data_IF_500785854622
#
_entry.id   IF_500785854622
#
_cell.length_a   1.000
_cell.length_b   1.000
_cell.length_c   1.000
_cell.angle_alpha   90.00
_cell.angle_beta   90.00
_cell.angle_gamma   90.00
#
_symmetry.space_group_name_H-M   'P 1'
#
loop_
_entity.id
_entity.type
_entity.pdbx_description
1 polymer ?
#
# COMPACT_ATOMS: atom_id res chain seq x y z
N UNK A 1 13.20 -54.33 -6.40
CA UNK A 1 13.40 -53.14 -5.80
C UNK A 1 14.43 -52.03 -6.58
N UNK A 2 14.01 -51.51 -7.53
CA UNK A 2 14.36 -50.82 -8.18
C UNK A 2 13.01 -49.25 -8.35
N UNK A 3 13.76 -48.81 -7.09
CA UNK A 3 12.81 -47.03 -6.93
C UNK A 3 13.20 -46.34 -8.16
N UNK A 4 12.01 -46.01 -9.25
CA UNK A 4 12.01 -44.94 -10.01
C UNK A 4 11.70 -43.51 -9.45
N UNK A 5 13.06 -43.03 -9.31
CA UNK A 5 12.86 -41.70 -9.38
C UNK A 5 11.66 -40.65 -10.20
N UNK A 6 10.96 -39.59 -10.18
CA UNK A 6 10.11 -38.38 -11.16
C UNK A 6 11.18 -37.93 -11.40
N UNK A 7 10.98 -37.67 -12.85
CA UNK A 7 11.68 -36.41 -13.35
C UNK A 7 11.07 -35.22 -13.04
N UNK A 8 11.28 -34.32 -12.18
CA UNK A 8 10.62 -33.12 -12.20
C UNK A 8 11.32 -31.90 -12.12
N UNK A 9 12.79 -31.92 -11.97
CA UNK A 9 13.19 -30.80 -11.21
C UNK A 9 14.52 -30.24 -12.34
N UNK A 10 15.15 -30.42 -13.26
CA UNK A 10 15.84 -30.09 -14.92
C UNK A 10 15.16 -28.69 -15.20
N UNK A 11 14.35 -28.80 -15.55
CA UNK A 11 13.25 -27.68 -16.72
C UNK A 11 13.07 -26.66 -15.67
N UNK A 12 12.72 -26.15 -14.60
CA UNK A 12 12.32 -25.44 -13.87
C UNK A 12 13.13 -24.53 -13.23
N UNK A 13 14.83 -24.95 -12.72
CA UNK A 13 15.92 -24.72 -12.27
C UNK A 13 16.35 -23.88 -13.27
N UNK A 14 16.32 -24.60 -14.92
CA UNK A 14 17.01 -24.07 -16.10
C UNK A 14 16.47 -22.60 -16.29
N UNK A 15 15.20 -22.40 -16.70
CA UNK A 15 13.86 -21.48 -16.39
C UNK A 15 14.57 -20.26 -15.18
N UNK A 16 14.13 -20.76 -14.30
CA UNK A 16 14.82 -19.73 -13.28
C UNK A 16 16.34 -18.71 -13.62
N UNK A 17 17.52 -19.39 -14.02
CA UNK A 17 18.27 -19.24 -14.20
C UNK A 17 18.21 -18.56 -15.21
N UNK A 18 17.40 -18.54 -16.66
CA UNK A 18 17.48 -17.39 -17.34
C UNK A 18 16.70 -16.49 -17.49
N UNK A 19 15.67 -16.38 -16.64
CA UNK A 19 14.96 -15.41 -16.06
C UNK A 19 15.31 -14.05 -15.06
N UNK A 20 16.83 -15.02 -14.21
CA UNK A 20 17.55 -13.97 -13.16
C UNK A 20 19.01 -13.78 -14.22
N UNK A 21 19.22 -14.17 -15.27
CA UNK A 21 20.29 -13.61 -16.38
C UNK A 21 19.48 -12.51 -16.71
N UNK A 22 18.37 -12.25 -17.33
CA UNK A 22 17.28 -11.48 -17.75
C UNK A 22 17.41 -10.28 -16.94
N UNK A 23 17.05 -10.35 -15.82
CA UNK A 23 16.79 -9.55 -14.62
C UNK A 23 18.11 -8.92 -14.20
N UNK A 24 18.95 -9.32 -14.13
CA UNK A 24 20.58 -8.99 -14.08
C UNK A 24 20.92 -8.08 -15.43
N UNK A 25 20.91 -8.32 -16.73
CA UNK A 25 21.45 -7.71 -17.51
C UNK A 25 20.24 -6.32 -17.85
N UNK A 26 18.97 -6.59 -17.65
CA UNK A 26 18.23 -5.36 -17.19
C UNK A 26 17.95 -4.35 -16.57
N UNK A 27 18.76 -4.50 -15.28
CA UNK A 27 19.51 -4.01 -14.05
C UNK A 27 20.21 -3.30 -14.43
N UNK A 28 21.82 -4.20 -15.16
CA UNK A 28 22.79 -3.10 -15.44
C UNK A 28 21.99 -2.13 -16.60
N UNK A 29 21.46 -2.42 -17.62
CA UNK A 29 20.95 -1.53 -18.21
C UNK A 29 20.33 -0.42 -17.94
N UNK A 30 19.31 -0.56 -17.48
CA UNK A 30 18.38 0.35 -16.25
C UNK A 30 19.76 1.41 -15.55
N UNK A 31 20.47 1.17 -14.77
CA UNK A 31 21.47 1.35 -13.93
C UNK A 31 22.79 2.60 -15.08
N UNK A 32 22.65 2.18 -16.49
CA UNK A 32 23.38 3.24 -17.80
C UNK A 32 23.31 4.11 -18.01
N UNK A 33 21.68 3.88 -18.34
CA UNK A 33 20.66 4.74 -19.28
C UNK A 33 21.22 5.95 -18.60
N UNK A 34 21.08 7.02 -19.71
CA UNK A 34 20.67 8.78 -19.13
C UNK A 34 19.36 8.62 -18.89
N UNK A 35 19.16 9.28 -17.60
CA UNK A 35 17.57 9.92 -16.80
C UNK A 35 16.31 10.20 -18.13
N UNK A 36 16.68 10.81 -19.23
CA UNK A 36 16.24 11.27 -20.08
C UNK A 36 15.45 10.48 -21.64
N UNK A 37 16.45 9.08 -20.90
CA UNK A 37 15.70 7.83 -21.96
C UNK A 37 14.67 7.16 -21.51
N UNK A 38 13.34 8.01 -21.02
CA UNK A 38 12.66 7.31 -20.52
C UNK A 38 12.03 6.40 -21.19
N UNK A 39 11.83 6.39 -23.01
CA UNK A 39 11.23 5.57 -23.79
C UNK A 39 11.58 4.09 -23.18
N UNK A 40 13.16 3.97 -22.71
CA UNK A 40 13.61 2.32 -22.42
C UNK A 40 13.49 2.31 -20.96
N UNK A 41 13.77 3.54 -20.18
CA UNK A 41 13.79 3.38 -18.66
C UNK A 41 12.18 2.80 -18.00
N UNK A 42 11.16 3.46 -18.29
CA UNK A 42 9.90 3.02 -18.08
C UNK A 42 9.53 1.42 -18.32
N UNK A 43 9.84 1.36 -19.61
CA UNK A 43 9.57 -0.77 -19.38
C UNK A 43 10.99 -1.34 -18.65
N UNK A 44 11.98 -1.26 -18.59
CA UNK A 44 13.32 -1.65 -18.11
C UNK A 44 12.43 -1.74 -16.53
N UNK A 45 12.37 -0.65 -15.68
CA UNK A 45 11.62 -0.51 -14.25
C UNK A 45 10.53 -1.17 -14.08
N UNK A 46 9.44 -0.89 -14.88
CA UNK A 46 8.02 -2.15 -14.89
C UNK A 46 8.78 -3.37 -14.76
N UNK A 47 9.58 -4.09 -15.33
CA UNK A 47 9.89 -5.27 -15.56
C UNK A 47 10.54 -5.71 -14.02
N UNK A 48 11.78 -4.77 -13.87
CA UNK A 48 12.56 -5.15 -12.64
C UNK A 48 11.04 -5.43 -11.45
N UNK A 49 10.71 -4.35 -11.10
CA UNK A 49 9.19 -4.34 -10.27
C UNK A 49 8.60 -4.90 -10.53
N UNK A 50 7.76 -6.14 -11.95
CA UNK A 50 6.88 -7.08 -11.77
C UNK A 50 8.04 -8.41 -11.72
N UNK A 51 9.30 -8.36 -11.91
CA UNK A 51 9.73 -9.73 -11.81
C UNK A 51 9.95 -9.79 -10.14
N UNK A 52 10.25 -8.72 -9.38
CA UNK A 52 10.36 -8.88 -8.01
C UNK A 52 8.46 -9.42 -7.34
N UNK A 53 7.69 -8.78 -7.64
CA UNK A 53 6.75 -8.88 -7.39
C UNK A 53 6.05 -10.49 -7.41
N UNK A 54 6.28 -10.91 -8.88
CA UNK A 54 6.01 -12.18 -9.12
C UNK A 54 7.21 -13.12 -8.54
N UNK A 55 7.72 -12.69 -8.66
CA UNK A 55 8.88 -14.29 -8.22
C UNK A 55 8.46 -14.86 -6.97
N UNK A 56 9.11 -16.49 -7.26
CA UNK A 56 8.60 -17.16 -5.83
C UNK A 56 9.56 -16.70 -4.96
N UNK A 57 9.13 -16.89 -3.09
CA UNK A 57 10.15 -16.43 -2.20
C UNK A 57 11.52 -17.20 -2.57
N UNK A 58 11.85 -18.18 -3.11
CA UNK A 58 12.93 -18.45 -3.00
C UNK A 58 13.76 -17.92 -4.37
N UNK A 59 13.57 -17.53 -5.12
CA UNK A 59 14.08 -16.85 -6.19
C UNK A 59 14.12 -14.96 -5.83
N UNK A 60 12.99 -14.64 -4.70
CA UNK A 60 13.11 -13.55 -4.76
C UNK A 60 14.88 -12.54 -3.85
N UNK A 61 15.05 -13.76 -2.67
CA UNK A 61 15.99 -13.19 -2.04
C UNK A 61 17.51 -13.05 -3.16
N UNK A 62 17.57 -13.62 -4.22
CA UNK A 62 18.73 -13.19 -5.04
C UNK A 62 18.64 -12.22 -5.78
N UNK A 63 17.48 -11.92 -6.07
CA UNK A 63 17.06 -10.64 -7.08
C UNK A 63 17.60 -9.67 -6.14
N UNK A 64 16.69 -9.53 -5.22
CA UNK A 64 16.59 -8.56 -4.09
C UNK A 64 18.08 -7.98 -4.21
N UNK A 65 18.92 -9.08 -3.50
CA UNK A 65 20.47 -8.72 -3.23
C UNK A 65 21.36 -7.92 -4.52
N UNK A 66 21.11 -8.77 -5.71
CA UNK A 66 21.64 -8.32 -6.78
C UNK A 66 21.11 -6.61 -7.22
N UNK A 67 20.29 -6.77 -6.87
CA UNK A 67 19.53 -4.78 -7.33
C UNK A 67 19.76 -4.32 -6.18
N UNK A 68 19.94 -4.15 -5.17
CA UNK A 68 20.29 -3.65 -4.50
C UNK A 68 22.03 -3.52 -4.16
N UNK A 69 22.63 -4.32 -4.87
CA UNK A 69 24.04 -3.97 -4.67
C UNK A 69 24.51 -3.17 -6.35
N UNK A 70 23.68 -3.24 -7.12
CA UNK A 70 23.61 -2.63 -8.43
C UNK A 70 23.48 -0.90 -8.07
N UNK A 71 24.83 -0.48 -7.85
CA UNK A 71 25.18 1.39 -7.39
C UNK A 71 24.39 2.16 -8.79
N UNK A 72 24.65 1.78 -9.52
CA UNK A 72 24.05 2.27 -10.94
C UNK A 72 22.48 2.48 -11.22
N UNK A 73 22.00 1.20 -10.96
CA UNK A 73 20.23 1.35 -10.71
C UNK A 73 19.93 2.16 -9.45
N UNK A 74 20.62 2.31 -8.56
CA UNK A 74 19.98 2.94 -7.28
C UNK A 74 20.66 4.63 -7.77
N UNK A 75 21.34 4.81 -8.24
CA UNK A 75 21.83 6.35 -8.63
C UNK A 75 20.95 6.90 -9.84
N UNK A 76 20.35 5.83 -10.33
CA UNK A 76 19.64 6.11 -11.62
C UNK A 76 17.80 6.84 -11.04
N UNK A 77 17.62 5.46 -9.72
CA UNK A 77 16.39 5.99 -8.99
C UNK A 77 16.72 6.99 -8.22
N UNK A 78 17.74 7.32 -7.25
CA UNK A 78 17.88 8.37 -6.94
C UNK A 78 17.88 9.97 -7.83
N UNK A 79 18.55 9.53 -9.20
CA UNK A 79 18.52 10.77 -9.67
C UNK A 79 17.25 10.47 -10.58
N UNK A 80 16.57 10.34 -10.95
CA UNK A 80 14.85 10.50 -11.23
C UNK A 80 13.83 10.73 -9.75
N UNK A 81 14.01 10.63 -9.15
CA UNK A 81 13.36 10.87 -7.70
C UNK A 81 13.80 12.47 -7.29
N UNK A 82 14.90 12.71 -7.20
CA UNK A 82 15.62 13.94 -6.94
C UNK A 82 15.29 15.18 -8.44
N UNK A 83 14.81 14.79 -9.35
CA UNK A 83 14.85 15.50 -10.34
C UNK A 83 13.05 15.99 -10.61
N UNK A 84 12.07 15.21 -9.82
CA UNK A 84 10.88 15.58 -9.36
C UNK A 84 10.46 16.72 -8.16
N UNK A 85 11.57 16.69 -7.29
CA UNK A 85 11.27 17.57 -6.25
C UNK A 85 12.06 18.83 -6.50
N UNK A 86 13.01 19.36 -7.39
CA UNK A 86 13.39 20.01 -8.17
C UNK A 86 12.21 21.35 -8.55
N UNK A 87 11.58 20.65 -9.71
CA UNK A 87 9.90 21.32 -10.12
C UNK A 87 9.30 21.57 -9.39
N UNK A 88 8.98 21.35 -8.06
CA UNK A 88 8.20 21.56 -6.97
C UNK A 88 8.40 22.76 -6.04
N UNK A 89 9.77 23.13 -5.84
CA UNK A 89 10.30 24.72 -5.62
C UNK A 89 10.43 26.23 -6.46
N UNK A 90 10.05 25.69 -7.94
CA UNK A 90 10.53 26.59 -8.75
C UNK A 90 9.03 27.67 -9.75
N UNK A 91 7.88 27.00 -8.72
CA UNK A 91 6.36 27.45 -9.12
C UNK A 91 5.96 28.72 -8.39
N UNK A 92 7.35 29.56 -7.69
CA UNK A 92 7.32 30.59 -7.40
C UNK A 92 8.21 31.45 -8.19
N UNK A 93 7.81 32.25 -9.48
CA UNK A 93 8.86 33.64 -9.89
C UNK A 93 9.77 33.13 -11.30
N UNK A 94 9.56 33.24 -12.30
CA UNK A 94 10.36 33.71 -13.21
C UNK A 94 11.57 33.18 -13.90
N UNK A 95 11.90 32.03 -14.58
CA UNK A 95 12.71 31.87 -16.33
C UNK A 95 12.67 30.58 -16.70
N UNK A 96 12.80 30.75 -18.14
CA UNK A 96 12.33 29.40 -18.73
C UNK A 96 14.06 28.73 -18.88
N UNK A 97 14.68 27.22 -17.93
CA UNK A 97 15.09 26.61 -17.92
C UNK A 97 14.82 25.42 -18.11
N UNK A 98 14.99 24.31 -19.24
CA UNK A 98 14.68 23.21 -19.26
C UNK A 98 14.57 22.18 -18.16
N UNK A 99 14.38 22.27 -16.99
CA UNK A 99 14.33 20.86 -15.64
C UNK A 99 13.34 20.80 -16.34
N UNK A 100 13.77 19.69 -17.45
CA UNK A 100 12.61 18.78 -17.72
C UNK A 100 12.57 17.56 -16.46
N UNK A 101 10.93 17.72 -15.88
CA UNK A 101 10.39 17.15 -14.94
C UNK A 101 9.90 15.59 -15.78
N UNK A 102 10.71 14.33 -14.96
CA UNK A 102 10.53 12.86 -15.35
C UNK A 102 9.26 12.66 -15.53
N UNK A 103 8.66 11.63 -16.55
CA UNK A 103 7.56 11.27 -16.99
C UNK A 103 6.66 10.97 -15.77
N UNK A 104 5.65 10.71 -15.31
CA UNK A 104 4.71 10.38 -14.39
C UNK A 104 4.94 9.15 -14.28
N UNK A 105 4.99 8.11 -15.57
CA UNK A 105 4.93 6.83 -15.73
C UNK A 105 6.12 6.43 -14.85
N UNK A 106 7.61 6.87 -15.28
CA UNK A 106 8.98 6.78 -14.78
C UNK A 106 9.05 6.81 -13.25
N UNK A 107 8.24 8.11 -12.87
CA UNK A 107 8.43 8.13 -11.11
C UNK A 107 7.48 6.82 -10.46
N UNK A 108 6.13 6.86 -11.44
CA UNK A 108 5.35 5.43 -10.79
C UNK A 108 6.14 4.29 -10.44
N UNK A 109 6.90 3.68 -11.95
CA UNK A 109 7.48 2.69 -11.79
C UNK A 109 9.04 2.47 -10.29
N UNK A 110 9.19 3.87 -10.49
CA UNK A 110 10.67 4.31 -9.35
C UNK A 110 10.23 4.03 -8.04
N UNK A 111 8.86 4.45 -7.53
CA UNK A 111 8.36 4.10 -6.27
C UNK A 111 7.85 2.59 -6.38
N UNK A 112 7.14 1.92 -7.10
CA UNK A 112 6.73 1.02 -7.07
C UNK A 112 8.12 0.09 -6.83
N UNK A 113 9.24 0.25 -7.91
CA UNK A 113 9.84 -0.93 -7.73
C UNK A 113 10.90 -0.39 -6.19
N UNK A 114 10.84 0.57 -6.11
CA UNK A 114 11.04 0.71 -4.30
C UNK A 114 10.70 0.44 -3.26
N UNK A 115 9.00 0.33 -3.35
CA UNK A 115 8.58 -0.27 -2.51
C UNK A 115 8.48 -1.77 -2.17
N UNK A 116 8.59 -2.85 -3.47
CA UNK A 116 9.13 -3.87 -3.52
C UNK A 116 10.19 -4.32 -2.99
N UNK A 117 11.73 -3.78 -3.22
CA UNK A 117 12.67 -3.75 -3.19
C UNK A 117 12.77 -3.39 -1.58
N UNK A 118 12.07 -2.41 -0.89
CA UNK A 118 11.79 -2.21 0.92
C UNK A 118 11.54 -3.33 1.64
N UNK A 119 10.20 -3.83 1.02
CA UNK A 119 9.35 -4.57 1.58
C UNK A 119 10.05 -6.35 1.43
N UNK A 120 10.67 -6.82 0.45
CA UNK A 120 11.89 -7.73 0.08
C UNK A 120 12.92 -7.78 0.81
N UNK A 121 13.84 -6.69 0.92
CA UNK A 121 14.91 -6.17 1.69
C UNK A 121 14.83 -7.02 3.35
N UNK A 122 13.49 -6.24 3.73
CA UNK A 122 12.73 -6.31 4.79
C UNK A 122 12.68 -8.03 5.61
N UNK A 123 12.08 -9.14 4.50
CA UNK A 123 11.86 -10.16 4.88
C UNK A 123 13.03 -10.93 4.33
N UNK A 124 13.84 -10.72 3.77
CA UNK A 124 15.36 -11.16 3.32
C UNK A 124 16.58 -10.82 4.24
N UNK A 125 16.62 -10.02 4.84
CA UNK A 125 17.59 -9.37 6.10
C UNK A 125 18.76 -8.91 4.90
N UNK A 126 18.45 -8.59 4.12
CA UNK A 126 19.21 -7.87 2.48
C UNK A 126 19.89 -6.75 2.75
N UNK A 127 21.63 -6.70 2.86
CA UNK A 127 21.81 -5.59 3.29
C UNK A 127 22.15 -4.48 1.54
N UNK A 128 21.69 -3.20 2.07
CA UNK A 128 21.57 -2.06 1.12
C UNK A 128 23.15 -1.56 0.75
N UNK A 129 23.73 -1.14 -0.04
CA UNK A 129 25.15 -1.05 -0.37
C UNK A 129 24.91 0.75 -0.67
N UNK A 130 23.93 1.33 -0.62
CA UNK A 130 23.42 2.55 -1.16
C UNK A 130 21.83 3.16 -0.77
N UNK A 131 21.99 3.96 -0.04
CA UNK A 131 20.27 4.19 0.51
C UNK A 131 19.99 5.51 -0.39
N UNK A 132 19.07 5.66 -0.78
CA UNK A 132 18.31 6.29 -1.87
C UNK A 132 17.57 7.72 -0.39
N UNK A 133 17.96 9.16 -1.18
CA UNK A 133 16.89 10.00 -0.09
C UNK A 133 15.96 10.35 -0.60
N UNK A 134 15.06 10.02 0.06
CA UNK A 134 13.49 10.57 0.21
C UNK A 134 12.90 11.42 0.85
N UNK A 135 12.25 12.87 -0.07
CA UNK A 135 11.53 13.70 1.26
C UNK A 135 10.04 13.55 1.44
N UNK A 136 9.93 13.29 2.63
CA UNK A 136 8.12 13.66 3.71
C UNK A 136 7.54 14.28 3.19
N UNK A 137 7.88 15.70 3.09
CA UNK A 137 7.46 16.91 2.87
C UNK A 137 7.27 17.49 1.19
N UNK A 138 7.93 17.31 0.41
CA UNK A 138 7.60 16.42 -1.15
C UNK A 138 6.03 15.86 -1.10
N UNK A 139 6.53 15.20 -0.18
CA UNK A 139 5.19 13.98 -0.34
C UNK A 139 3.87 14.07 0.06
N UNK A 140 3.97 14.84 1.16
CA UNK A 140 3.13 15.51 1.61
C UNK A 140 2.37 16.13 1.09
N UNK A 141 3.47 17.50 0.71
CA UNK A 141 2.49 18.40 -0.33
C UNK A 141 1.93 17.89 -1.33
N UNK A 142 2.41 16.67 -1.91
CA UNK A 142 2.01 15.94 -3.29
C UNK A 142 0.23 15.83 -2.81
N UNK A 143 0.42 14.77 -1.58
CA UNK A 143 -0.84 14.25 -1.19
C UNK A 143 -1.59 15.05 -0.60
N UNK A 144 -1.37 16.51 0.14
CA UNK A 144 -2.29 17.25 0.43
C UNK A 144 -2.93 18.54 -0.40
N UNK A 145 -1.63 19.23 -1.09
CA UNK A 145 -2.23 20.29 -1.54
C UNK A 145 -2.40 19.88 -3.50
N UNK A 146 -1.56 19.19 -3.77
CA UNK A 146 -1.53 19.07 -5.66
C UNK A 146 -2.16 17.66 -5.79
N UNK A 147 -2.71 16.87 -5.16
CA UNK A 147 -3.52 15.87 -5.43
C UNK A 147 -4.32 15.94 -6.72
N UNK A 148 -5.01 16.97 -6.88
CA UNK A 148 -6.12 17.32 -8.07
C UNK A 148 -5.44 17.55 -9.57
N UNK A 149 -4.13 17.67 -9.20
CA UNK A 149 -3.46 17.80 -10.27
C UNK A 149 -2.54 16.73 -10.73
N UNK A 150 -1.63 15.74 -9.46
CA UNK A 150 -1.44 15.00 -10.00
C UNK A 150 -1.84 13.83 -10.21
N UNK A 151 -1.62 12.76 -11.37
CA UNK A 151 -2.25 11.52 -11.71
C UNK A 151 -2.09 10.60 -11.13
N UNK A 152 -3.51 9.92 -10.98
CA UNK A 152 -4.07 9.24 -10.04
C UNK A 152 -3.21 7.94 -9.87
N UNK A 153 -2.22 7.70 -10.56
CA UNK A 153 -1.32 5.80 -10.61
C UNK A 153 0.37 6.88 -10.21
N UNK A 154 0.40 8.20 -10.24
CA UNK A 154 1.32 8.76 -9.49
C UNK A 154 0.89 8.55 -8.28
N UNK A 155 -0.44 9.09 -7.71
CA UNK A 155 -0.70 9.02 -6.10
C UNK A 155 -0.87 7.45 -5.65
N UNK A 156 -0.85 6.77 -6.61
CA UNK A 156 -0.88 5.34 -5.74
C UNK A 156 0.41 5.00 -5.73
N UNK A 157 1.75 5.42 -6.56
CA UNK A 157 2.60 4.80 -6.44
C UNK A 157 3.27 5.40 -5.25
N UNK A 158 2.87 6.87 -4.71
CA UNK A 158 3.59 7.15 -3.29
C UNK A 158 2.97 6.40 -2.26
N UNK A 159 1.19 5.90 -2.15
CA UNK A 159 0.78 5.81 -0.91
C UNK A 159 1.44 4.00 -1.15
N UNK A 160 1.77 3.21 -2.28
CA UNK A 160 2.41 2.12 -1.97
C UNK A 160 4.21 1.99 -1.31
N UNK A 161 5.05 3.08 -2.11
CA UNK A 161 5.81 3.70 -1.27
C UNK A 161 5.83 4.09 0.00
N UNK A 162 5.51 4.74 0.78
CA UNK A 162 4.68 5.08 1.94
C UNK A 162 3.98 4.10 3.01
N UNK A 163 3.38 3.31 2.50
CA UNK A 163 2.96 2.17 3.21
C UNK A 163 4.00 0.80 3.12
N UNK A 164 5.06 0.80 2.68
CA UNK A 164 6.02 0.07 2.93
C UNK A 164 7.40 0.28 3.60
N UNK A 165 7.61 1.86 3.67
CA UNK A 165 7.97 2.40 4.65
C UNK A 165 7.82 2.29 6.23
N UNK A 166 5.87 2.33 6.29
CA UNK A 166 5.48 2.04 7.58
C UNK A 166 5.36 1.05 8.28
N UNK A 167 5.34 -0.02 7.27
CA UNK A 167 5.20 -1.12 7.60
C UNK A 167 6.76 -1.31 7.90
N UNK A 168 7.63 -0.76 8.08
CA UNK A 168 9.47 -1.20 8.14
C UNK A 168 9.20 0.20 9.26
N UNK A 169 8.44 0.87 9.90
CA UNK A 169 8.23 1.88 11.16
C UNK A 169 9.11 2.93 10.70
N UNK A 170 9.16 3.45 9.18
CA UNK A 170 9.78 4.47 8.78
C UNK A 170 11.33 4.04 8.85
N UNK A 171 11.79 3.02 8.95
CA UNK A 171 13.35 3.14 9.13
C UNK A 171 13.47 1.74 7.82
N UNK A 172 14.68 2.25 7.21
CA UNK A 172 14.98 1.39 5.88
C UNK A 172 16.30 1.73 5.42
N UNK A 173 17.56 0.47 5.17
CA UNK A 173 18.58 1.00 4.85
C UNK A 173 18.45 0.93 3.22
N UNK A 174 17.13 0.90 2.44
CA UNK A 174 17.14 0.95 1.29
C UNK A 174 16.87 2.88 1.06
N UNK A 175 16.24 3.22 1.81
CA UNK A 175 15.65 4.93 1.46
C UNK A 175 15.89 5.27 2.95
N UNK A 176 17.02 6.11 2.86
CA UNK A 176 17.00 7.64 4.20
C UNK A 176 15.91 8.18 3.94
N UNK A 177 14.99 8.71 4.67
CA UNK A 177 14.02 9.85 4.67
C UNK A 177 14.91 10.88 5.38
N UNK A 178 14.34 11.74 4.64
CA UNK A 178 14.51 13.52 4.69
C UNK A 178 13.20 14.04 5.41
N UNK A 179 13.27 14.76 6.45
CA UNK A 179 12.48 15.59 6.87
C UNK A 179 12.80 17.14 7.37
N UNK A 180 11.60 18.11 6.78
CA UNK A 180 11.90 19.39 7.18
C UNK A 180 11.28 19.75 8.73
N UNK A 181 11.37 20.86 9.27
CA UNK A 181 11.02 21.26 10.62
C UNK A 181 9.85 21.53 10.47
N UNK A 182 8.93 21.84 9.29
CA UNK A 182 7.51 21.91 9.04
C UNK A 182 7.21 20.86 9.16
N UNK A 183 7.11 19.97 8.82
CA UNK A 183 5.93 18.27 9.23
C UNK A 183 6.43 17.92 10.73
N UNK A 184 7.71 18.18 11.61
CA UNK A 184 7.82 17.31 12.38
C UNK A 184 8.10 18.55 14.25
N UNK A 185 8.39 19.54 13.82
CA UNK A 185 8.62 20.88 14.47
C UNK A 185 10.06 21.12 14.16
N UNK A 186 10.44 22.07 15.66
CA UNK A 186 11.60 22.58 15.88
C UNK A 186 12.65 22.12 16.27
N UNK A 187 13.32 21.43 16.45
CA UNK A 187 14.43 20.74 17.45
C UNK A 187 15.08 21.28 18.33
N UNK A 188 14.80 20.93 19.21
CA UNK A 188 14.86 19.14 19.89
C UNK A 188 13.37 18.68 19.49
N UNK A 189 13.30 17.83 19.25
CA UNK A 189 11.89 17.14 19.32
C UNK A 189 11.13 16.81 20.37
N UNK A 190 9.89 17.26 21.37
CA UNK A 190 9.14 16.64 22.12
C UNK A 190 9.20 14.77 22.09
N UNK A 191 8.61 14.50 23.39
CA UNK A 191 8.88 13.53 23.74
C UNK A 191 8.11 12.40 22.63
N UNK A 192 6.88 13.02 22.47
CA UNK A 192 5.81 12.37 21.65
C UNK A 192 5.77 12.42 19.69
N UNK A 193 6.77 13.42 19.73
CA UNK A 193 7.04 13.66 18.16
C UNK A 193 8.51 12.89 17.61
N UNK A 194 9.24 12.68 19.05
CA UNK A 194 10.59 11.95 18.59
C UNK A 194 10.33 10.22 18.49
N UNK A 195 9.48 9.51 19.72
CA UNK A 195 8.96 8.28 19.21
C UNK A 195 8.30 8.91 17.69
N UNK A 196 7.91 9.24 17.17
CA UNK A 196 7.29 9.03 15.47
C UNK A 196 7.90 9.94 15.13
N UNK A 197 9.41 9.94 15.11
CA UNK A 197 9.97 10.40 13.72
C UNK A 197 10.46 9.44 12.89
N UNK A 198 10.64 9.62 11.84
CA UNK A 198 10.14 11.13 11.12
C UNK A 198 9.04 11.72 10.50
N UNK A 199 8.55 11.01 10.86
CA UNK A 199 6.67 11.43 10.63
C UNK A 199 6.81 12.61 11.68
N UNK A 200 6.51 12.42 13.04
CA UNK A 200 6.05 13.39 13.63
C UNK A 200 4.19 13.51 13.96
N UNK A 201 3.79 14.24 15.02
CA UNK A 201 2.11 13.71 15.58
C UNK A 201 1.29 14.87 14.28
N UNK A 202 2.24 15.93 14.16
CA UNK A 202 2.01 16.67 12.78
C UNK A 202 1.65 15.91 11.11
N UNK A 203 2.91 15.09 11.14
CA UNK A 203 2.77 14.50 9.82
C UNK A 203 1.67 13.66 9.78
N UNK A 204 1.15 12.75 10.90
CA UNK A 204 0.62 11.57 11.19
C UNK A 204 -0.71 11.91 10.43
N UNK A 205 -1.39 13.58 11.32
CA UNK A 205 -2.34 14.21 11.47
C UNK A 205 -2.48 14.42 9.70
N UNK A 206 -1.70 14.93 9.41
CA UNK A 206 -1.71 15.81 7.62
C UNK A 206 -1.80 14.42 6.76
N UNK A 207 -1.03 13.19 6.74
CA UNK A 207 -1.21 12.11 6.16
C UNK A 207 -2.57 11.79 6.29
N UNK A 208 -3.23 11.26 7.51
CA UNK A 208 -4.68 11.07 7.94
C UNK A 208 -5.60 11.82 7.07
N UNK A 209 -5.20 12.99 7.17
CA UNK A 209 -6.54 14.07 6.19
C UNK A 209 -5.96 13.76 4.63
N UNK A 210 -5.30 13.50 4.34
CA UNK A 210 -4.44 13.56 2.86
C UNK A 210 -5.51 11.88 2.39
N UNK A 211 -5.02 11.05 3.38
CA UNK A 211 -5.62 9.55 2.75
C UNK A 211 -7.18 9.85 2.81
N UNK A 212 -8.06 10.23 4.16
CA UNK A 212 -9.31 10.37 4.08
C UNK A 212 -9.83 10.96 2.90
N UNK A 213 -9.30 12.14 2.19
CA UNK A 213 -9.48 13.18 0.99
C UNK A 213 -9.05 12.10 -0.23
N UNK A 214 -8.40 11.01 -0.33
CA UNK A 214 -8.36 10.69 -1.60
C UNK A 214 -9.19 9.34 -1.07
N UNK A 215 -9.83 8.65 -0.28
CA UNK A 215 -10.88 7.66 -0.42
C UNK A 215 -12.08 8.15 -0.73
N UNK A 216 -12.53 9.38 -0.82
CA UNK A 216 -13.00 10.13 -1.42
C UNK A 216 -13.40 10.12 -2.80
N UNK A 217 -12.42 10.05 -3.49
CA UNK A 217 -12.27 9.91 -4.99
C UNK A 217 -12.37 8.44 -5.37
N UNK A 218 -13.05 8.50 -6.62
CA UNK A 218 -14.35 7.42 -6.93
C UNK A 218 -12.92 6.90 -8.32
N UNK A 219 -11.77 6.53 -7.41
CA UNK A 219 -10.96 5.32 -8.24
C UNK A 219 -10.65 4.26 -7.34
N UNK A 220 -11.11 3.38 -8.12
CA UNK A 220 -10.17 1.97 -7.36
C UNK A 220 -9.14 1.65 -6.60
N UNK A 221 -8.39 1.22 -7.84
CA UNK A 221 -6.61 1.48 -7.18
C UNK A 221 -6.24 2.46 -6.26
N UNK A 222 -6.73 3.75 -6.38
CA UNK A 222 -6.66 4.56 -5.46
C UNK A 222 -7.19 4.46 -4.01
N UNK A 223 -8.40 4.27 -4.31
CA UNK A 223 -9.38 3.47 -2.71
C UNK A 223 -8.55 2.75 -2.20
N UNK A 224 -7.95 1.68 -2.63
CA UNK A 224 -7.13 0.38 -2.62
C UNK A 224 -6.35 0.93 -1.64
N UNK A 225 -5.10 1.52 -2.40
CA UNK A 225 -4.10 2.09 -2.12
C UNK A 225 -3.99 2.96 -0.59
N UNK A 226 -5.35 4.25 -0.56
CA UNK A 226 -5.15 4.86 0.66
C UNK A 226 -6.00 3.85 1.98
N UNK A 227 -6.35 2.87 1.56
CA UNK A 227 -7.23 2.27 2.57
C UNK A 227 -5.75 1.07 2.85
N UNK A 228 -4.78 0.68 2.07
CA UNK A 228 -4.03 -0.05 3.03
C UNK A 228 -2.83 0.86 3.21
N UNK A 229 -2.29 1.76 3.19
CA UNK A 229 -1.79 3.10 3.62
C UNK A 229 -1.88 3.62 4.88
N UNK A 230 -3.37 3.96 5.16
CA UNK A 230 -4.33 4.14 6.70
C UNK A 230 -3.67 3.16 7.27
N UNK A 231 -3.90 1.63 7.32
CA UNK A 231 -3.67 0.46 8.15
C UNK A 231 -2.11 0.29 8.16
N UNK A 232 -1.34 0.70 7.46
CA UNK A 232 0.13 0.90 7.74
C UNK A 232 0.46 1.90 8.74
N UNK A 233 -0.27 2.87 8.42
CA UNK A 233 -0.41 4.20 9.23
C UNK A 233 -0.65 4.26 10.45
N UNK A 234 -1.83 3.56 10.71
CA UNK A 234 -2.15 3.20 12.45
C UNK A 234 -1.72 2.24 12.95
N UNK A 235 -1.52 1.44 11.99
CA UNK A 235 -0.28 -0.13 12.57
C UNK A 235 1.01 0.91 13.32
N UNK A 236 1.99 1.94 12.66
CA UNK A 236 2.83 2.06 13.03
C UNK A 236 2.64 2.91 14.10
N UNK A 237 1.24 4.19 14.18
CA UNK A 237 1.33 4.91 14.83
C UNK A 237 0.68 4.04 16.58
N UNK A 238 0.06 2.57 16.55
CA UNK A 238 -0.36 1.76 17.42
C UNK A 238 0.86 1.40 18.02
N UNK A 239 2.06 0.84 17.25
CA UNK A 239 3.09 0.06 17.80
C UNK A 239 4.34 1.82 18.41
N UNK A 240 4.23 2.61 17.86
CA UNK A 240 5.07 3.92 18.28
C UNK A 240 4.18 4.74 19.43
N UNK A 241 3.44 5.45 19.00
CA UNK A 241 2.49 6.24 20.12
C UNK A 241 0.94 5.87 20.19
N UNK A 242 0.38 5.08 20.54
CA UNK A 242 -1.02 4.45 20.57
C UNK A 242 -1.66 5.86 21.18
N UNK A 243 -1.27 6.70 21.52
CA UNK A 243 -2.39 7.88 21.60
C UNK A 243 -2.64 8.92 20.79
N UNK A 244 -1.38 9.05 19.57
CA UNK A 244 -1.82 9.65 18.57
C UNK A 244 -2.81 8.74 17.59
N UNK A 245 -2.47 7.15 17.55
CA UNK A 245 -3.18 6.43 17.10
C UNK A 245 -4.57 6.65 17.42
N UNK A 246 -5.10 6.62 19.04
CA UNK A 246 -6.79 7.23 18.97
C UNK A 246 -7.17 8.81 18.60
N UNK A 247 -6.36 9.39 18.56
CA UNK A 247 -6.17 10.75 17.89
C UNK A 247 -6.71 10.89 16.54
N UNK A 248 -5.73 10.24 15.74
CA UNK A 248 -6.20 10.11 14.27
C UNK A 248 -7.29 9.86 13.95
N UNK A 249 -7.53 8.52 14.86
CA UNK A 249 -8.91 7.51 14.50
C UNK A 249 -10.14 8.42 14.79
N UNK A 250 -10.36 8.60 15.95
CA UNK A 250 -11.29 10.01 16.75
C UNK A 250 -11.52 11.10 16.23
N UNK A 251 -10.92 11.30 14.64
CA UNK A 251 -11.18 12.64 14.26
C UNK A 251 -12.79 12.92 14.01
N UNK A 252 -13.69 13.83 14.12
CA UNK A 252 -14.62 13.85 13.35
C UNK A 252 -14.89 13.79 12.01
N UNK A 253 -14.33 13.73 10.95
CA UNK A 253 -13.37 13.89 9.27
C UNK A 253 -13.62 12.19 9.30
N UNK A 254 -13.45 11.34 10.09
CA UNK A 254 -13.45 9.71 9.79
C UNK A 254 -14.99 9.48 9.87
N UNK A 255 -16.01 9.80 11.08
CA UNK A 255 -17.81 9.69 10.71
C UNK A 255 -18.23 10.76 9.76
N UNK A 256 -17.72 11.74 9.27
CA UNK A 256 -18.24 12.36 8.06
C UNK A 256 -18.06 11.09 6.95
N UNK A 257 -16.55 10.64 6.54
CA UNK A 257 -16.33 10.21 5.99
C UNK A 257 -16.65 8.51 5.69
N UNK A 258 -17.19 7.31 6.87
CA UNK A 258 -18.25 6.64 7.32
C UNK A 258 -19.88 7.16 6.40
N UNK A 259 -20.17 8.48 7.27
CA UNK A 259 -21.44 8.63 6.43
C UNK A 259 -21.45 8.66 5.18
N UNK A 260 -20.76 9.53 4.40
CA UNK A 260 -20.62 9.42 3.05
C UNK A 260 -20.34 8.44 2.30
N UNK A 261 -19.94 7.48 3.09
CA UNK A 261 -19.49 5.86 1.94
C UNK A 261 -21.56 4.96 2.26
N UNK A 262 -21.81 5.16 3.60
CA UNK A 262 -22.82 4.53 3.71
C UNK A 262 -23.98 5.40 3.11
N UNK A 263 -23.89 6.55 2.70
CA UNK A 263 -25.03 6.98 1.71
C UNK A 263 -24.91 6.87 0.38
N UNK A 264 -23.63 6.02 -0.06
CA UNK A 264 -23.59 6.24 -1.23
C UNK A 264 -24.40 5.02 -2.07
N UNK A 265 -24.99 4.12 -1.29
CA UNK A 265 -25.81 3.04 -2.18
C UNK A 265 -25.46 1.80 -1.58
N UNK A 266 -26.35 0.87 -1.68
CA UNK A 266 -25.89 -0.79 -1.32
C UNK A 266 -24.74 -1.50 -2.09
N UNK A 267 -24.56 -1.06 -3.20
CA UNK A 267 -23.84 -1.79 -4.21
C UNK A 267 -22.39 -1.35 -3.25
N UNK A 268 -21.99 0.15 -2.84
CA UNK A 268 -21.24 0.79 -2.45
C UNK A 268 -20.93 0.50 -0.74
N UNK A 269 -21.88 -0.17 0.10
CA UNK A 269 -21.76 -0.55 1.54
C UNK A 269 -21.05 -1.99 1.42
N UNK A 270 -21.29 -2.83 0.58
CA UNK A 270 -20.81 -4.18 0.65
C UNK A 270 -19.41 -4.21 -0.13
N UNK A 271 -18.45 -3.11 -0.40
CA UNK A 271 -17.66 -2.63 -0.97
C UNK A 271 -16.45 -3.02 -0.50
N UNK A 272 -15.47 -4.31 -0.85
CA UNK A 272 -14.48 -5.26 0.42
C UNK A 272 -13.73 -3.96 1.00
N UNK A 273 -13.04 -3.20 0.57
CA UNK A 273 -12.04 -1.62 0.77
C UNK A 273 -13.10 -0.95 1.97
N UNK A 274 -14.18 -0.99 1.55
CA UNK A 274 -15.30 0.04 2.74
C UNK A 274 -15.38 -0.82 3.76
N UNK A 275 -15.67 -2.02 3.61
CA UNK A 275 -15.73 -2.95 4.53
C UNK A 275 -14.32 -3.17 5.70
N UNK A 276 -13.48 -3.25 5.04
CA UNK A 276 -11.65 -2.67 5.61
C UNK A 276 -11.43 -1.78 6.25
N UNK A 277 -12.45 -0.63 5.88
CA UNK A 277 -11.86 1.10 6.50
C UNK A 277 -12.94 0.57 7.79
N UNK A 278 -14.08 0.18 7.90
CA UNK A 278 -14.72 -0.11 9.02
C UNK A 278 -14.05 -0.43 9.96
N UNK A 279 -13.43 -1.93 9.83
CA UNK A 279 -12.87 -3.05 10.29
C UNK A 279 -11.76 -1.72 11.14
N UNK A 280 -10.47 -1.46 10.40
CA UNK A 280 -9.39 -0.46 10.14
C UNK A 280 -10.14 0.61 11.61
N UNK A 281 -10.93 1.48 12.33
CA UNK A 281 -11.28 2.18 12.24
C UNK A 281 -11.80 1.81 13.90
N UNK A 282 -12.59 0.18 13.52
CA UNK A 282 -13.15 -0.12 14.92
C UNK A 282 -11.78 -0.92 15.83
N UNK A 283 -10.95 -1.27 14.90
CA UNK A 283 -9.85 -2.14 16.04
C UNK A 283 -8.96 -1.16 16.59
N UNK A 284 -8.94 0.45 16.37
CA UNK A 284 -8.03 1.10 16.61
C UNK A 284 -9.03 2.51 17.51
N UNK A 285 -9.94 2.49 17.34
CA UNK A 285 -10.86 3.61 17.54
C UNK A 285 -11.70 3.23 19.00
N UNK A 286 -12.42 4.24 19.85
CA UNK A 286 -13.50 3.85 20.73
C UNK A 286 -14.86 3.87 19.38
N UNK A 287 -16.07 3.87 20.61
CA UNK A 287 -17.56 4.04 19.57
C UNK A 287 -18.09 5.11 19.43
N UNK A 288 -16.58 6.19 19.34
CA UNK A 288 -17.09 7.86 18.71
C UNK A 288 -17.12 7.45 17.04
N UNK A 289 -16.36 6.62 16.17
CA UNK A 289 -16.43 6.68 14.96
C UNK A 289 -17.51 6.25 14.48
N UNK A 290 -17.64 5.06 14.57
CA UNK A 290 -18.63 3.71 14.07
C UNK A 290 -19.80 3.65 15.65
N UNK A 291 -21.09 4.06 15.27
CA UNK A 291 -22.13 3.69 16.03
C UNK A 291 -22.81 2.30 15.29
N UNK A 292 -23.51 1.88 16.20
CA UNK A 292 -24.07 0.90 16.22
C UNK A 292 -24.94 0.81 15.03
N UNK A 293 -26.46 2.02 14.49
CA UNK A 293 -26.83 2.52 13.38
C UNK A 293 -26.18 1.53 12.17
N UNK A 294 -24.86 2.02 11.95
CA UNK A 294 -23.83 2.17 10.28
C UNK A 294 -23.84 0.38 10.47
N UNK A 295 -23.51 0.07 11.96
CA UNK A 295 -23.30 -1.94 11.26
C UNK A 295 -24.36 -2.19 11.21
N UNK A 296 -25.59 -2.22 11.82
CA UNK A 296 -26.75 -2.54 11.80
C UNK A 296 -26.87 -2.38 9.76
N UNK A 297 -26.63 -0.79 9.21
CA UNK A 297 -27.10 -0.81 8.17
C UNK A 297 -26.56 -1.94 7.15
N UNK A 298 -25.19 -2.31 7.36
CA UNK A 298 -24.04 -3.25 6.52
C UNK A 298 -24.84 -4.39 6.48
N UNK A 299 -25.67 -5.00 7.90
CA UNK A 299 -25.99 -6.31 8.30
C UNK A 299 -27.00 -6.59 7.33
N UNK A 300 -28.04 -5.24 7.16
CA UNK A 300 -29.44 -5.56 6.42
C UNK A 300 -28.68 -5.28 5.21
N UNK A 301 -28.01 -4.91 4.41
CA UNK A 301 -27.34 -4.82 3.05
C UNK A 301 -27.36 -6.35 2.82
N UNK A 302 -26.13 -7.02 3.76
CA UNK A 302 -25.70 -8.33 3.62
C UNK A 302 -27.23 -9.21 3.35
N UNK A 303 -27.80 -9.08 4.48
CA UNK A 303 -29.46 -9.67 4.23
C UNK A 303 -30.02 -9.55 2.67
N UNK A 304 -29.71 -7.97 2.67
CA UNK A 304 -31.17 -7.91 1.22
C UNK A 304 -30.40 -8.34 -0.03
N UNK A 305 -28.57 -8.26 0.00
CA UNK A 305 -28.05 -8.81 -1.17
C UNK A 305 -27.72 -10.16 -1.53
N UNK A 306 -28.09 -11.11 -0.05
CA UNK A 306 -27.37 -12.15 0.42
C UNK A 306 -25.88 -12.49 0.45
N UNK A 307 -25.52 -13.49 1.11
CA UNK A 307 -23.95 -14.05 1.21
C UNK A 307 -23.84 -14.54 0.11
N UNK A 308 -24.26 -15.51 -0.78
CA UNK A 308 -23.93 -16.18 -2.00
C UNK A 308 -23.52 -15.26 -2.73
N UNK A 309 -23.85 -13.66 -2.74
CA UNK A 309 -23.88 -12.86 -3.83
C UNK A 309 -22.48 -12.03 -4.11
N UNK A 310 -21.76 -11.99 -2.86
CA UNK A 310 -20.68 -11.19 -2.31
C UNK A 310 -19.61 -11.85 -3.21
N UNK A 311 -18.39 -10.84 -3.15
CA UNK A 311 -16.96 -11.39 -4.25
C UNK A 311 -16.36 -12.25 -3.07
N UNK A 312 -15.63 -13.13 -3.46
CA UNK A 312 -14.20 -13.57 -2.16
C UNK A 312 -13.66 -12.62 -1.50
N UNK A 313 -13.21 -11.55 -2.02
CA UNK A 313 -12.66 -10.55 -1.51
C UNK A 313 -13.76 -9.91 0.00
N UNK A 314 -14.60 -9.28 -0.99
CA UNK A 314 -15.93 -8.90 0.01
C UNK A 314 -16.23 -9.88 1.34
N UNK A 315 -16.88 -11.01 1.17
CA UNK A 315 -16.88 -12.25 1.77
C UNK A 315 -15.71 -12.01 3.00
N UNK A 316 -14.57 -11.83 2.58
CA UNK A 316 -13.57 -12.03 3.89
C UNK A 316 -13.29 -10.66 4.37
N UNK A 317 -13.49 -9.73 3.61
CA UNK A 317 -13.53 -8.36 4.65
C UNK A 317 -14.82 -8.30 5.28
N UNK A 318 -15.74 -8.83 5.31
CA UNK A 318 -16.94 -9.12 5.94
C UNK A 318 -16.83 -9.99 7.10
N UNK A 319 -16.07 -11.17 6.89
CA UNK A 319 -15.59 -11.91 8.02
C UNK A 319 -14.38 -10.98 8.67
N UNK A 320 -13.81 -10.38 8.38
CA UNK A 320 -13.32 -9.69 9.56
C UNK A 320 -13.91 -8.53 10.18
N UNK A 321 -14.54 -7.85 9.67
CA UNK A 321 -15.42 -6.81 9.97
C UNK A 321 -16.23 -7.44 11.14
N UNK A 322 -17.32 -8.82 10.83
CA UNK A 322 -18.08 -9.01 11.90
C UNK A 322 -16.97 -9.98 12.90
N UNK A 323 -16.11 -10.70 12.94
CA UNK A 323 -14.99 -10.79 13.88
C UNK A 323 -14.35 -9.68 14.65
N UNK A 324 -14.11 -8.68 14.29
CA UNK A 324 -13.85 -7.08 15.37
C UNK A 324 -14.92 -6.90 16.23
N UNK A 325 -16.36 -6.93 15.39
CA UNK A 325 -17.60 -6.81 16.44
C UNK A 325 -17.63 -7.76 17.11
N UNK A 326 -17.70 -8.58 17.22
CA UNK A 326 -17.40 -10.15 18.49
C UNK A 326 -16.40 -9.75 19.20
N UNK A 327 -15.26 -9.82 19.09
CA UNK A 327 -13.66 -9.33 19.78
C UNK A 327 -13.81 -8.07 20.66
N UNK A 328 -14.40 -7.23 20.15
CA UNK A 328 -14.31 -5.73 20.97
C UNK A 328 -15.08 -5.93 22.14
N UNK A 329 -14.63 -6.14 23.02
CA UNK A 329 -14.33 -6.57 24.59
C UNK A 329 -15.16 -5.54 25.49
N UNK A 330 -14.63 -4.42 25.02
CA UNK A 330 -14.62 -3.31 25.68
C UNK A 330 -15.86 -2.22 25.55
N UNK A 331 -17.24 -2.32 24.53
CA UNK A 331 -17.76 -1.65 24.16
C UNK A 331 -19.43 -1.46 24.82
N UNK A 332 -19.40 -1.17 25.85
CA UNK A 332 -20.88 -1.22 26.28
C UNK A 332 -22.02 -1.58 25.26
N UNK A 333 -23.53 -1.86 25.95
CA UNK A 333 -24.02 -3.09 25.36
C UNK A 333 -24.78 -3.07 23.80
N UNK A 334 -23.88 -3.34 22.89
CA UNK A 334 -24.22 -3.90 21.60
C UNK A 334 -25.62 -4.92 22.50
N UNK A 335 -26.73 -4.82 21.57
CA UNK A 335 -27.93 -5.66 21.89
C UNK A 335 -27.92 -7.17 21.81
N UNK A 336 -27.63 -8.00 22.61
CA UNK A 336 -27.53 -9.56 22.07
C UNK A 336 -27.50 -10.27 20.93
N UNK A 337 -28.72 -9.44 20.48
CA UNK A 337 -29.25 -9.80 19.52
C UNK A 337 -28.96 -9.35 18.00
N UNK A 338 -28.13 -8.00 17.82
CA UNK A 338 -27.08 -7.95 17.31
C UNK A 338 -25.77 -8.94 16.86
N UNK A 339 -25.71 -9.09 18.17
CA UNK A 339 -23.84 -10.36 18.53
C UNK A 339 -24.51 -11.31 17.36
N UNK A 340 -25.57 -12.08 18.34
CA UNK A 340 -26.63 -13.25 17.60
C UNK A 340 -26.97 -12.91 15.93
N UNK A 341 -27.22 -11.48 15.78
CA UNK A 341 -27.37 -11.64 14.04
C UNK A 341 -25.58 -11.32 13.17
N UNK A 342 -24.86 -11.06 13.81
CA UNK A 342 -23.45 -11.45 13.28
C UNK A 342 -23.08 -12.50 13.60
N UNK A 343 -23.38 -13.25 14.56
CA UNK A 343 -23.04 -14.74 14.55
C UNK A 343 -23.78 -15.94 13.59
N UNK A 344 -24.93 -15.41 12.94
CA UNK A 344 -25.78 -15.99 12.01
C UNK A 344 -24.81 -15.37 10.61
N UNK A 345 -24.32 -14.24 10.42
CA UNK A 345 -24.50 -14.24 9.28
C UNK A 345 -22.77 -14.67 8.49
N UNK A 346 -21.90 -14.99 10.33
CA UNK A 346 -20.49 -15.30 10.09
C UNK A 346 -20.95 -17.10 9.66
N UNK A 347 -21.32 -17.81 10.10
CA UNK A 347 -21.78 -19.21 9.76
C UNK A 347 -22.72 -19.65 8.44
N UNK A 348 -23.46 -18.35 7.93
CA UNK A 348 -23.65 -18.34 6.57
C UNK A 348 -22.28 -18.04 5.95
N UNK A 349 -21.08 -17.27 5.72
CA UNK A 349 -20.35 -17.35 5.48
C UNK A 349 -19.55 -18.50 5.35
N UNK A 350 -19.31 -19.39 5.98
CA UNK A 350 -18.65 -20.49 6.63
C UNK A 350 -18.36 -21.50 4.98
N UNK A 351 -16.80 -21.49 4.60
CA UNK A 351 -16.93 -22.44 3.26
C UNK A 351 -18.09 -23.53 3.14
N UNK A 352 -19.18 -23.39 2.82
CA UNK A 352 -19.48 -24.85 1.62
C UNK A 352 -18.18 -25.15 0.71
N UNK A 353 -17.89 -26.78 1.07
CA UNK A 353 -16.45 -27.70 1.05
C UNK A 353 -16.72 -26.92 -0.81
N UNK A 354 -15.04 -26.66 -1.16
CA UNK A 354 -15.35 -26.85 -2.49
C UNK A 354 -14.49 -28.61 -2.85
N UNK A 355 -15.66 -29.09 -3.16
CA UNK A 355 -15.15 -30.78 -3.74
C UNK A 355 -14.64 -29.96 -5.02
N UNK A 356 -13.59 -30.77 -5.46
CA UNK A 356 -13.13 -30.93 -7.31
C UNK A 356 -12.53 -29.50 -7.51
N UNK A 357 -11.57 -30.20 -7.95
CA UNK A 357 -10.39 -29.60 -9.19
C UNK A 357 -10.35 -28.46 -9.78
N UNK A 358 -9.90 -27.39 -9.49
CA UNK A 358 -9.76 -26.41 -10.60
C UNK A 358 -8.01 -25.90 -10.16
N UNK A 359 -7.07 -26.19 -11.11
CA UNK A 359 -5.72 -25.84 -11.48
C UNK A 359 -5.97 -24.69 -11.13
N UNK A 360 -5.04 -24.07 -10.34
CA UNK A 360 -4.95 -22.82 -10.47
C UNK A 360 -3.64 -21.70 -11.92
N UNK A 361 -5.11 -21.69 -12.59
CA UNK A 361 -4.94 -20.74 -13.70
C UNK A 361 -4.88 -19.51 -13.05
N UNK A 362 -3.47 -18.99 -12.95
CA UNK A 362 -3.21 -17.82 -12.56
C UNK A 362 -3.85 -16.62 -13.08
N UNK A 363 -4.93 -16.33 -12.08
CA UNK A 363 -5.11 -14.76 -12.84
C UNK A 363 -4.41 -14.17 -13.51
N UNK A 364 -4.14 -13.04 -14.73
CA UNK A 364 -3.61 -11.98 -14.64
C UNK A 364 -3.39 -11.35 -13.77
N UNK A 365 -2.06 -11.29 -12.73
CA UNK A 365 -1.83 -10.38 -11.74
C UNK A 365 -1.17 -9.15 -12.04
N UNK A 366 -1.39 -9.26 -13.43
CA UNK A 366 -0.60 -8.03 -13.62
C UNK A 366 -1.56 -6.71 -14.89
N UNK A 367 -1.68 -5.86 -14.57
CA UNK A 367 -2.71 -4.63 -15.15
C UNK A 367 -1.88 -3.72 -15.66
N UNK A 368 -1.82 -3.41 -16.77
CA UNK A 368 -1.28 -2.21 -17.52
C UNK A 368 -1.75 -0.97 -17.11
N UNK A 369 -1.96 0.24 -17.23
CA UNK A 369 -2.21 1.61 -17.18
C UNK A 369 -1.34 2.07 -17.59
N UNK A 370 -1.78 2.98 -18.98
CA UNK A 370 -0.80 3.62 -20.02
C UNK A 370 0.09 2.80 -20.02
N UNK A 371 1.35 2.83 -20.07
CA UNK A 371 3.16 2.64 -19.99
C UNK A 371 3.62 1.65 -18.81
N UNK A 372 2.77 2.19 -17.88
CA UNK A 372 3.16 1.37 -16.26
C UNK A 372 2.51 0.11 -16.56
N UNK A 373 3.17 -1.20 -15.82
CA UNK A 373 2.91 -2.52 -15.57
C UNK A 373 2.48 -2.53 -13.72
N UNK A 374 1.49 -3.07 -13.24
CA UNK A 374 0.98 -3.20 -11.92
C UNK A 374 0.83 -4.54 -11.72
N UNK A 375 1.68 -5.34 -10.46
CA UNK A 375 1.25 -5.81 -10.19
C UNK A 375 -0.51 -6.28 -8.59
N UNK A 376 -1.05 -6.58 -9.20
CA UNK A 376 -2.56 -6.39 -8.65
C UNK A 376 -3.06 -7.30 -6.99
N UNK A 377 -1.21 -7.94 -7.13
CA UNK A 377 -1.19 -8.36 -5.59
C UNK A 377 -0.57 -7.29 -4.55
N UNK A 378 -0.20 -6.23 -4.93
CA UNK A 378 0.73 -5.52 -4.52
C UNK A 378 -0.98 -4.33 -3.58
N UNK A 379 -1.68 -4.47 -4.23
CA UNK A 379 -3.07 -3.66 -3.93
C UNK A 379 -4.27 -4.56 -3.25
N UNK A 380 -4.12 -5.90 -2.93
CA UNK A 380 -4.87 -6.34 -2.31
C UNK A 380 -4.97 -6.29 -0.74
N UNK A 381 -6.11 -6.09 -0.12
CA UNK A 381 -6.35 -5.63 0.90
C UNK A 381 -5.76 -6.54 2.02
N UNK A 382 -4.78 -6.15 2.59
CA UNK A 382 -3.77 -6.45 3.88
C UNK A 382 -4.76 -7.17 4.99
N UNK A 383 -4.84 -8.10 5.79
CA UNK A 383 -5.59 -8.72 6.41
C UNK A 383 -5.04 -8.32 8.37
#
# INVERSE_FOLDING_TARGET
>A
MQASDPPISSSYSKMDGVHFKLLYHVSIIAGRLKPTNTETLVPALSYLYCSLSLSPAHCADRAVFMLLSNSGLMDQLQTVLSSSSSSCSSSSATSPSPSVCPPSALLCCSHLLLSSLITLQRVHSAQAHKSISWSLDTVMLQLLVQKRNTDHLLLVSYLKLLQALLDGDLVSEVVCLSTSPGLVGPRPLEIEDGALYPLGSRGAQCLSTALSGLLLQKHELLLRASVNCLGSLLGFLQRKNPTTAKYVVCQPWNRFLIFCLLSSGESCLLHPVFLRLMTLLLQHGSTAVLCEPDLIQVMEAVETRGVKELSQEAAQALRLLLTQIQSSVLQSPRTEEHKQRARNIMESLDPQTPAESCSPTLPSNVLRVGDVFLCLSDFTLKH
#
